data_IF_103714772115
#
_entry.id   IF_103714772115
#
_cell.length_a   1.000
_cell.length_b   1.000
_cell.length_c   1.000
_cell.angle_alpha   90.00
_cell.angle_beta   90.00
_cell.angle_gamma   90.00
#
_symmetry.space_group_name_H-M   'P 1'
#
loop_
_entity.id
_entity.type
_entity.pdbx_description
1 polymer ?
#
# COMPACT_ATOMS: atom_id res chain seq x y z
N UNK A 1 -6.95 16.98 1.08
CA UNK A 1 -7.46 15.50 0.33
C UNK A 1 -5.87 14.78 -0.55
N UNK A 2 -4.59 14.18 0.27
CA UNK A 2 -4.02 13.65 -0.66
C UNK A 2 -4.06 12.37 -1.90
N UNK A 3 -3.43 12.05 -2.80
CA UNK A 3 -3.88 11.19 -3.74
C UNK A 3 -3.95 9.86 -3.25
N UNK A 4 -4.82 8.74 -3.34
CA UNK A 4 -5.09 7.51 -2.91
C UNK A 4 -4.51 6.60 -4.22
N UNK A 5 -4.43 5.35 -3.79
CA UNK A 5 -3.95 4.11 -4.50
C UNK A 5 -4.49 3.44 -4.42
N UNK A 6 -4.23 2.44 -5.43
CA UNK A 6 -4.93 1.33 -5.86
C UNK A 6 -4.23 -0.31 -5.85
N UNK A 7 -4.29 -1.00 -5.15
CA UNK A 7 -3.86 -2.75 -5.00
C UNK A 7 -4.24 -3.67 -6.38
N UNK A 8 -4.19 -4.29 -6.81
CA UNK A 8 -5.19 -5.30 -7.97
C UNK A 8 -4.57 -6.55 -7.38
N UNK A 9 -5.47 -7.83 -7.50
CA UNK A 9 -5.02 -8.95 -7.12
C UNK A 9 -5.26 -9.53 -8.73
N UNK A 10 -4.54 -9.98 -9.26
CA UNK A 10 -5.27 -11.15 -10.53
C UNK A 10 -5.57 -12.43 -9.59
N UNK A 11 -6.49 -12.71 -10.93
CA UNK A 11 -7.12 -14.31 -10.58
C UNK A 11 -7.98 -14.67 -9.56
N UNK A 12 -7.87 -14.07 -8.22
CA UNK A 12 -8.38 -14.45 -6.95
C UNK A 12 -8.74 -13.27 -6.20
N UNK A 13 -10.14 -13.29 -5.77
CA UNK A 13 -9.92 -12.78 -4.26
C UNK A 13 -9.27 -12.82 -3.46
N UNK A 14 -8.71 -11.65 -2.45
CA UNK A 14 -8.14 -11.28 -1.40
C UNK A 14 -8.73 -12.37 -0.20
N UNK A 15 -7.75 -12.76 0.04
CA UNK A 15 -7.87 -13.52 1.70
C UNK A 15 -7.52 -13.06 2.78
N UNK A 16 -7.63 -13.67 4.41
CA UNK A 16 -7.11 -12.62 5.23
C UNK A 16 -5.91 -13.29 5.46
N UNK A 17 -5.49 -14.42 4.52
CA UNK A 17 -4.34 -15.08 4.70
C UNK A 17 -3.02 -13.72 3.72
N UNK A 18 -3.77 -13.56 2.66
CA UNK A 18 -3.08 -12.19 1.94
C UNK A 18 -2.99 -10.57 2.77
N UNK A 19 -3.95 -10.45 3.77
CA UNK A 19 -3.48 -9.26 4.67
C UNK A 19 -2.58 -9.68 5.65
N UNK A 20 -2.62 -10.76 6.12
CA UNK A 20 -1.43 -11.16 7.36
C UNK A 20 -0.27 -11.14 6.67
N UNK A 21 0.03 -11.86 5.20
CA UNK A 21 1.25 -11.14 4.62
C UNK A 21 1.51 -10.10 5.10
N UNK A 22 0.42 -9.21 4.22
CA UNK A 22 0.63 -7.35 3.95
C UNK A 22 1.27 -6.57 5.40
N UNK A 23 0.87 -7.01 6.55
CA UNK A 23 0.76 -6.80 7.95
C UNK A 23 2.37 -7.23 8.11
N UNK A 24 2.50 -8.41 8.11
CA UNK A 24 4.33 -8.98 7.84
C UNK A 24 5.18 -8.17 7.30
N UNK A 25 4.83 -8.19 6.33
CA UNK A 25 5.67 -7.21 5.27
C UNK A 25 5.88 -5.68 5.98
N UNK A 26 4.64 -4.84 6.30
CA UNK A 26 4.95 -3.48 7.15
C UNK A 26 5.67 -3.88 8.46
N UNK A 27 5.31 -4.92 9.22
CA UNK A 27 6.23 -5.66 10.52
C UNK A 27 7.69 -5.64 9.90
N UNK A 28 7.90 -6.19 9.17
CA UNK A 28 9.39 -6.17 8.52
C UNK A 28 10.44 -4.79 8.01
N UNK A 29 9.18 -3.84 7.90
CA UNK A 29 9.59 -2.43 7.71
C UNK A 29 9.48 -1.65 9.27
N UNK A 30 9.52 -2.32 10.12
CA UNK A 30 9.24 -1.63 11.49
C UNK A 30 7.86 -1.26 11.96
N UNK A 31 6.81 -1.31 11.36
CA UNK A 31 5.61 -0.34 11.20
C UNK A 31 4.70 -1.48 12.22
N UNK A 32 4.31 -1.17 13.31
CA UNK A 32 3.30 -1.47 13.86
C UNK A 32 1.53 -1.51 13.35
N UNK A 33 0.73 -3.06 12.83
CA UNK A 33 -0.50 -2.62 12.36
C UNK A 33 -1.73 -2.33 13.52
N UNK A 34 -2.41 -1.63 13.42
CA UNK A 34 -3.56 -1.49 14.18
C UNK A 34 -4.78 -1.32 13.44
N UNK A 35 -6.18 -1.79 14.16
CA UNK A 35 -7.36 -1.89 13.58
C UNK A 35 -7.80 -2.97 12.30
N UNK A 36 -7.33 -4.08 12.50
CA UNK A 36 -7.35 -5.68 11.92
C UNK A 36 -9.01 -5.96 12.56
N UNK A 37 -9.92 -5.89 11.82
CA UNK A 37 -11.37 -6.51 12.26
C UNK A 37 -11.61 -8.08 11.60
N UNK A 38 -11.60 -8.87 12.93
CA UNK A 38 -12.37 -10.38 12.09
C UNK A 38 -13.76 -10.32 11.67
N UNK A 39 -14.30 -9.75 12.45
CA UNK A 39 -15.82 -9.24 11.95
C UNK A 39 -16.21 -8.98 10.93
N UNK A 40 -15.58 -8.29 10.91
CA UNK A 40 -15.43 -7.05 9.09
C UNK A 40 -14.84 -8.28 7.95
N UNK A 41 -14.23 -9.01 8.19
CA UNK A 41 -13.37 -10.17 7.42
C UNK A 41 -14.20 -11.37 7.48
N UNK A 42 -15.17 -11.44 8.39
CA UNK A 42 -16.39 -12.65 7.71
C UNK A 42 -17.34 -12.21 7.33
N UNK A 43 -18.01 -10.86 7.51
CA UNK A 43 -19.40 -10.28 6.78
C UNK A 43 -18.75 -9.72 5.75
N UNK A 44 -17.54 -9.30 5.10
CA UNK A 44 -16.88 -8.85 3.51
C UNK A 44 -17.05 -7.20 3.70
N UNK A 45 -16.96 -6.96 5.15
CA UNK A 45 -17.20 -5.47 5.31
C UNK A 45 -15.23 -4.98 5.34
N UNK A 46 -15.27 -3.83 4.21
CA UNK A 46 -14.56 -3.21 4.39
C UNK A 46 -14.15 -2.04 5.59
N UNK A 47 -12.50 -2.67 5.42
CA UNK A 47 -11.97 -1.62 7.35
C UNK A 47 -10.82 -1.25 6.73
N UNK A 48 -10.49 -0.03 8.02
CA UNK A 48 -8.98 0.90 7.67
C UNK A 48 -8.53 0.08 9.04
N UNK A 49 -7.41 -0.22 7.76
CA UNK A 49 -5.86 -0.42 9.13
C UNK A 49 -4.85 0.70 9.19
N UNK A 50 -4.28 1.05 10.37
CA UNK A 50 -3.39 2.01 10.45
C UNK A 50 -2.01 1.20 10.48
N UNK A 51 -0.75 1.57 9.95
CA UNK A 51 0.59 1.54 9.89
C UNK A 51 0.97 2.73 10.39
N UNK A 52 1.76 2.33 11.79
CA UNK A 52 3.00 2.96 12.40
C UNK A 52 3.80 2.78 12.44
N UNK A 53 5.17 3.67 12.43
CA UNK A 53 6.97 3.13 13.05
C UNK A 53 6.73 3.52 14.46
N UNK A 54 7.85 2.51 14.74
CA UNK A 54 8.59 2.67 16.37
C UNK A 54 8.72 3.49 16.59
N UNK A 55 9.39 4.88 15.65
CA UNK A 55 9.34 6.11 16.07
C UNK A 55 8.28 6.74 17.23
N UNK A 56 6.73 6.24 16.13
CA UNK A 56 5.99 7.12 16.67
C UNK A 56 5.36 6.50 17.82
N UNK A 57 5.05 5.12 18.45
CA UNK A 57 5.33 4.68 19.74
C UNK A 57 5.60 5.12 20.68
N UNK A 58 6.39 5.72 20.80
CA UNK A 58 7.17 6.47 21.47
C UNK A 58 6.99 7.33 21.95
N UNK A 59 6.74 8.60 21.21
CA UNK A 59 6.29 9.78 21.08
C UNK A 59 5.01 10.64 21.34
N UNK A 60 4.10 8.95 21.83
CA UNK A 60 2.36 10.03 22.47
C UNK A 60 3.02 9.97 23.69
N UNK A 61 3.97 9.56 24.40
CA UNK A 61 3.71 9.85 25.73
C UNK A 61 4.88 10.91 26.10
N UNK A 62 5.53 12.16 24.99
CA UNK A 62 6.36 12.86 25.67
C UNK A 62 5.68 14.23 25.37
N UNK A 63 5.63 15.07 26.64
CA UNK A 63 4.41 16.20 26.53
C UNK A 63 5.30 17.20 26.25
N UNK A 64 6.84 17.35 25.18
CA UNK A 64 7.36 18.32 24.57
C UNK A 64 6.93 18.56 23.57
N UNK A 65 6.63 17.52 22.52
CA UNK A 65 6.20 17.53 21.02
C UNK A 65 6.32 18.82 19.76
N UNK A 66 7.03 18.98 19.35
CA UNK A 66 6.50 19.70 18.25
C UNK A 66 6.49 18.94 17.10
N UNK A 67 5.18 19.56 16.28
CA UNK A 67 4.24 19.55 15.33
C UNK A 67 5.28 19.65 13.78
N UNK A 68 6.17 19.84 13.85
CA UNK A 68 7.51 19.90 12.60
C UNK A 68 8.40 18.96 12.18
N UNK A 69 8.18 17.61 12.81
CA UNK A 69 8.88 16.56 13.20
C UNK A 69 8.64 15.25 12.23
N UNK A 70 7.00 15.51 11.75
CA UNK A 70 6.46 14.02 11.46
C UNK A 70 7.30 14.36 9.74
N UNK A 71 8.15 12.90 9.15
CA UNK A 71 8.12 12.86 8.28
C UNK A 71 6.81 11.61 7.66
N UNK A 72 5.95 12.16 6.69
CA UNK A 72 5.15 11.21 6.15
C UNK A 72 5.24 10.23 5.72
N UNK A 73 6.71 9.46 5.45
CA UNK A 73 7.22 8.07 5.66
C UNK A 73 7.14 7.06 7.24
N UNK A 74 6.14 7.99 8.25
CA UNK A 74 6.33 7.16 9.45
C UNK A 74 5.15 6.68 9.92
N UNK A 75 4.08 6.60 9.04
CA UNK A 75 3.00 6.34 8.87
C UNK A 75 2.30 6.20 7.43
N UNK A 76 0.90 4.98 7.68
CA UNK A 76 0.23 5.17 6.68
C UNK A 76 -1.15 4.03 6.76
N UNK A 77 -2.34 4.83 6.42
CA UNK A 77 -4.05 4.00 6.32
C UNK A 77 -3.63 2.98 5.06
N UNK A 78 -4.53 2.03 5.21
CA UNK A 78 -5.34 1.44 4.15
C UNK A 78 -6.23 0.52 4.74
N UNK A 79 -7.40 1.05 3.37
CA UNK A 79 -8.27 0.23 3.53
C UNK A 79 -8.50 -1.26 2.85
N UNK A 80 -8.62 -1.97 3.65
CA UNK A 80 -9.08 -3.55 2.92
C UNK A 80 -10.35 -3.81 2.33
N UNK A 81 -10.74 -4.48 1.34
CA UNK A 81 -11.40 -4.90 1.34
C UNK A 81 -11.75 -6.51 0.61
N UNK A 82 -12.39 -7.37 1.47
CA UNK A 82 -12.10 -8.68 1.52
C UNK A 82 -13.40 -9.24 0.49
N UNK A 83 -14.35 -8.67 0.21
CA UNK A 83 -15.40 -8.35 -0.32
C UNK A 83 -15.06 -7.22 -2.04
N UNK A 84 -14.28 -6.93 -2.30
CA UNK A 84 -14.78 -5.32 -2.67
C UNK A 84 -15.70 -5.64 -3.71
N UNK A 85 -16.83 -4.07 -3.88
CA UNK A 85 -17.84 -4.04 -4.13
C UNK A 85 -17.45 -3.81 -6.15
N UNK A 86 -18.22 -3.99 -6.99
CA UNK A 86 -18.39 -3.84 -8.24
C UNK A 86 -18.16 -2.05 -8.83
N UNK A 87 -18.16 -1.10 -7.89
CA UNK A 87 -17.38 0.15 -8.28
C UNK A 87 -16.24 0.16 -7.87
N UNK A 88 -15.62 -0.76 -7.78
CA UNK A 88 -14.07 -0.95 -7.61
C UNK A 88 -13.59 -2.18 -8.42
N UNK A 89 -13.77 -1.88 -9.56
CA UNK A 89 -13.60 -2.65 -10.62
C UNK A 89 -12.95 -2.10 -11.44
N UNK A 90 -11.85 -2.68 -12.13
CA UNK A 90 -11.11 -1.95 -13.09
C UNK A 90 -10.37 -3.24 -14.04
N UNK A 91 -10.54 -2.93 -15.70
CA UNK A 91 -10.04 -3.42 -16.54
C UNK A 91 -8.53 -2.60 -16.75
N UNK A 92 -7.80 -3.75 -16.32
CA UNK A 92 -6.33 -3.82 -16.08
C UNK A 92 -5.48 -4.15 -17.36
N UNK A 93 -4.82 -3.62 -18.08
CA UNK A 93 -4.59 -3.94 -19.48
C UNK A 93 -3.14 -4.86 -19.23
N UNK A 94 -2.73 -4.79 -18.31
CA UNK A 94 -1.15 -6.11 -17.98
C UNK A 94 -2.21 -7.78 -17.40
N UNK A 95 -2.91 -7.28 -16.92
CA UNK A 95 -3.92 -8.65 -16.54
C UNK A 95 -4.65 -9.35 -17.32
N UNK A 96 -5.62 -8.17 -18.49
CA UNK A 96 -6.35 -8.51 -19.45
C UNK A 96 -7.45 -8.97 -18.98
N UNK A 97 -7.94 -8.81 -17.85
CA UNK A 97 -9.12 -8.47 -16.60
C UNK A 97 -9.60 -7.37 -16.23
N UNK A 98 -10.58 -7.35 -15.69
CA UNK A 98 -11.47 -6.45 -15.00
C UNK A 98 -11.25 -7.14 -13.67
N UNK A 99 -10.40 -6.83 -12.53
CA UNK A 99 -10.16 -7.18 -11.49
C UNK A 99 -10.89 -5.49 -10.16
N UNK A 100 -11.26 -6.22 -9.41
CA UNK A 100 -11.75 -5.31 -8.14
C UNK A 100 -10.25 -4.81 -7.31
N UNK A 101 -9.93 -3.76 -7.09
CA UNK A 101 -9.22 -3.14 -6.32
C UNK A 101 -9.73 -3.91 -4.41
N UNK A 102 -8.37 -4.31 -4.09
CA UNK A 102 -8.75 -4.78 -2.79
C UNK A 102 -7.76 -4.23 -1.72
N UNK A 103 -7.13 -3.64 -1.69
CA UNK A 103 -6.51 -2.05 -1.04
C UNK A 103 -6.52 -0.87 -1.59
N UNK A 104 -6.77 0.09 -1.00
CA UNK A 104 -6.29 1.17 -1.42
C UNK A 104 -6.17 2.31 0.02
N UNK A 105 -4.58 2.36 -0.35
CA UNK A 105 -3.61 3.33 0.36
C UNK A 105 -4.65 4.82 0.30
N UNK A 106 -4.26 5.36 1.59
CA UNK A 106 -4.68 6.90 1.61
C UNK A 106 -3.53 7.97 1.73
N UNK A 107 -4.13 8.79 1.17
CA UNK A 107 -2.66 9.79 1.17
C UNK A 107 -1.38 9.47 1.13
N UNK A 108 -1.17 8.97 -0.16
CA UNK A 108 0.40 8.68 -0.58
C UNK A 108 1.02 9.66 -0.38
N UNK A 109 0.71 10.98 -0.60
CA UNK A 109 1.80 12.30 -1.05
C UNK A 109 2.99 12.09 0.50
N UNK A 110 4.21 12.37 -0.21
CA UNK A 110 5.02 12.24 1.08
C UNK A 110 5.62 10.69 1.29
N UNK A 111 5.02 9.46 1.22
CA UNK A 111 4.88 7.99 1.27
C UNK A 111 5.34 7.70 0.41
N UNK A 112 5.98 8.19 -0.37
CA UNK A 112 6.74 7.11 -1.74
C UNK A 112 7.99 6.29 -1.50
N UNK A 113 8.60 6.54 -0.59
CA UNK A 113 9.47 5.93 -0.17
C UNK A 113 9.36 4.47 0.57
N UNK A 114 8.52 5.10 1.52
CA UNK A 114 7.82 3.98 2.08
C UNK A 114 7.04 2.88 1.13
N UNK A 115 6.04 3.31 0.80
CA UNK A 115 5.30 2.33 -0.63
C UNK A 115 6.24 1.60 -1.66
N UNK A 116 7.28 2.21 -2.19
CA UNK A 116 8.58 1.69 -2.91
C UNK A 116 9.46 0.49 -2.30
N UNK A 117 9.74 0.58 -0.92
CA UNK A 117 10.20 -0.27 -0.36
C UNK A 117 9.66 -1.48 0.29
N UNK A 118 7.69 -0.95 0.49
CA UNK A 118 7.02 -1.94 0.57
C UNK A 118 6.27 -2.92 -0.75
N UNK A 119 5.97 -2.25 -1.99
CA UNK A 119 6.01 -2.65 -3.00
C UNK A 119 6.83 -3.91 -3.68
N UNK A 120 8.40 -3.39 -3.20
CA UNK A 120 9.43 -4.30 -3.72
C UNK A 120 9.61 -5.57 -3.06
N UNK A 121 8.83 -6.10 -1.59
CA UNK A 121 8.92 -7.06 -0.99
C UNK A 121 7.45 -7.19 -1.19
N UNK A 122 6.40 -7.07 -1.36
CA UNK A 122 5.55 -7.35 -1.59
C UNK A 122 5.40 -8.14 -3.43
N UNK A 123 5.84 -7.52 -4.00
CA UNK A 123 5.82 -8.05 -5.42
C UNK A 123 6.19 -9.44 -5.80
N UNK A 124 7.45 -9.27 -4.95
CA UNK A 124 7.85 -10.94 -4.64
C UNK A 124 7.46 -11.99 -4.44
N UNK A 125 5.99 -11.81 -3.73
CA UNK A 125 5.22 -12.94 -3.26
C UNK A 125 4.10 -12.70 -4.60
N UNK A 126 3.68 -11.93 -5.05
CA UNK A 126 2.42 -11.37 -5.49
C UNK A 126 3.21 -10.56 -6.88
N UNK A 127 4.05 -11.53 -7.56
CA UNK A 127 4.73 -11.18 -8.83
C UNK A 127 3.72 -10.47 -10.49
N UNK A 128 2.58 -10.86 -10.37
CA UNK A 128 1.41 -11.15 -11.08
C UNK A 128 0.10 -9.19 -10.53
N UNK A 129 0.66 -9.24 -9.26
CA UNK A 129 -0.34 -7.89 -9.05
C UNK A 129 0.13 -6.76 -9.29
N UNK A 130 -0.90 -5.87 -9.31
CA UNK A 130 -0.55 -4.30 -10.31
C UNK A 130 -1.04 -2.92 -8.84
N UNK A 131 -0.18 -2.08 -9.22
CA UNK A 131 -0.33 -1.00 -8.59
C UNK A 131 -0.59 0.10 -9.00
N UNK A 132 -1.56 1.09 -8.89
CA UNK A 132 -2.19 1.99 -9.66
C UNK A 132 -2.38 3.28 -8.93
N UNK A 133 -2.09 4.65 -9.19
CA UNK A 133 -2.39 5.88 -8.54
C UNK A 133 -3.25 6.30 -10.04
N UNK A 134 -2.20 7.19 -10.63
CA UNK A 134 -2.68 7.65 -12.16
C UNK A 134 -2.08 6.94 -13.19
N UNK A 135 -0.80 6.20 -12.67
CA UNK A 135 -0.24 5.20 -13.87
C UNK A 135 -0.56 3.54 -12.74
N UNK A 136 -0.23 2.57 -13.87
CA UNK A 136 -0.10 1.30 -13.49
C UNK A 136 1.48 0.40 -13.34
N UNK A 137 1.72 -0.34 -12.06
CA UNK A 137 3.04 -0.38 -11.90
C UNK A 137 2.93 -1.82 -11.57
N UNK A 138 3.79 -2.31 -12.97
CA UNK A 138 4.21 -3.57 -12.19
C UNK A 138 5.15 -4.57 -11.34
N UNK A 139 5.32 -5.32 -11.25
CA UNK A 139 6.59 -5.83 -10.09
C UNK A 139 8.38 -5.17 -11.15
N UNK A 140 8.66 -5.43 -12.15
CA UNK A 140 9.28 -4.71 -12.73
C UNK A 140 9.45 -3.45 -13.32
N UNK A 141 8.51 -2.33 -13.11
CA UNK A 141 8.48 -1.16 -12.39
C UNK A 141 9.33 -0.88 -11.54
N UNK A 142 8.20 -1.49 -10.45
CA UNK A 142 9.21 -1.33 -9.24
C UNK A 142 10.35 -1.78 -8.89
N UNK A 143 11.32 -2.55 -9.37
CA UNK A 143 12.32 -3.07 -9.06
C UNK A 143 13.74 -2.20 -10.26
N UNK A 144 13.05 -1.75 -11.37
CA UNK A 144 13.75 -0.94 -11.90
C UNK A 144 13.70 0.60 -11.53
N UNK A 145 13.11 0.78 -10.46
CA UNK A 145 12.84 2.43 -9.77
C UNK A 145 13.70 2.05 -8.57
N UNK A 146 13.82 1.15 -8.46
CA UNK A 146 14.67 0.49 -7.05
C UNK A 146 15.87 0.12 -7.30
N UNK A 147 15.88 0.01 -8.52
CA UNK A 147 17.83 -0.26 -8.91
C UNK A 147 18.18 1.50 -9.53
N UNK A 148 17.63 2.15 -9.35
CA UNK A 148 17.94 3.71 -9.70
C UNK A 148 18.49 4.51 -8.59
N UNK A 149 19.83 4.83 -8.11
CA UNK A 149 19.67 5.28 -7.36
C UNK A 149 20.32 6.82 -7.45
N UNK A 150 20.12 8.23 -6.58
CA UNK A 150 19.04 8.38 -6.09
C UNK A 150 17.59 7.64 -7.09
N UNK A 151 16.80 7.60 -6.15
CA UNK A 151 15.28 7.09 -6.43
C UNK A 151 14.44 8.39 -6.88
N UNK A 152 13.30 8.43 -7.84
CA UNK A 152 12.68 9.55 -7.92
C UNK A 152 11.21 9.51 -6.19
N UNK A 153 11.45 10.62 -5.80
CA UNK A 153 10.31 10.81 -5.20
C UNK A 153 8.97 11.01 -5.54
N UNK A 154 8.86 11.31 -6.44
CA UNK A 154 7.30 11.55 -7.40
C UNK A 154 7.34 10.67 -8.29
N UNK A 155 7.86 9.39 -7.60
CA UNK A 155 7.87 7.86 -9.06
C UNK A 155 6.48 7.22 -9.00
N UNK A 156 5.43 7.57 -8.01
CA UNK A 156 4.05 7.29 -8.05
C UNK A 156 3.24 7.70 -9.11
N UNK A 157 3.52 8.86 -9.65
CA UNK A 157 2.53 10.02 -10.33
C UNK A 157 3.74 10.50 -11.75
N UNK A 158 4.27 9.51 -12.43
CA UNK A 158 5.03 9.47 -13.42
C UNK A 158 4.78 8.28 -14.24
N UNK A 159 4.44 8.37 -15.70
CA UNK A 159 4.33 7.24 -16.44
C UNK A 159 5.59 6.39 -15.98
N UNK A 160 5.29 4.58 -15.72
CA UNK A 160 6.60 3.39 -15.72
C UNK A 160 7.63 3.87 -16.92
N UNK A 161 6.99 4.27 -17.96
CA UNK A 161 7.29 3.61 -19.17
C UNK A 161 8.73 5.12 -19.30
N UNK A 162 8.78 5.96 -18.76
CA UNK A 162 9.87 7.25 -18.89
C UNK A 162 10.77 7.14 -18.37
N UNK A 163 11.08 6.38 -17.33
CA UNK A 163 11.88 6.22 -16.78
C UNK A 163 13.17 5.09 -17.19
#
# INVERSE_FOLDING_TARGET
>A
MGASASLFRKGEYPTEKDLDIIIDIFRKMKFYAGGKDKEKLSTGESFGISFINDHWSRKWDDDEYQWDSLDDNDNIIIYFYPKPKESHEYYIPSMGEIVPSYIIFEDISGRERLLLEFFRRYFKLFPEDVFMEEYLYTKDDIDKLYAKLPWNELWAYEDPKTF
#
